data_IF_112796405283
#
_entry.id   IF_112796405283
#
_cell.length_a   1.000
_cell.length_b   1.000
_cell.length_c   1.000
_cell.angle_alpha   90.00
_cell.angle_beta   90.00
_cell.angle_gamma   90.00
#
_symmetry.space_group_name_H-M   'P 1'
#
loop_
_entity.id
_entity.type
_entity.pdbx_description
1 polymer ?
#
# COMPACT_ATOMS: atom_id res chain seq x y z
N UNK A 1 -8.46 5.26 17.96
CA UNK A 1 -8.12 4.13 17.04
C UNK A 1 -7.85 4.91 15.19
N UNK A 2 -6.67 4.60 14.81
CA UNK A 2 -6.44 5.02 13.40
C UNK A 2 -6.71 3.60 12.55
N UNK A 3 -7.40 4.09 11.07
CA UNK A 3 -7.92 2.95 10.01
C UNK A 3 -6.27 2.10 9.67
N UNK A 4 -7.25 0.72 9.15
CA UNK A 4 -6.13 0.19 8.25
C UNK A 4 -5.34 0.70 7.30
N UNK A 5 -6.46 1.76 6.47
CA UNK A 5 -5.51 3.03 5.54
C UNK A 5 -4.40 3.46 6.16
N UNK A 6 -4.97 4.56 7.48
CA UNK A 6 -3.75 5.33 7.83
C UNK A 6 -2.22 4.62 8.61
N UNK A 7 -2.75 3.25 8.84
CA UNK A 7 -1.81 2.70 9.52
C UNK A 7 -0.85 2.04 8.09
N UNK A 8 -1.32 2.19 7.33
CA UNK A 8 -0.43 1.73 5.46
C UNK A 8 0.20 2.86 5.60
N UNK A 9 -0.50 3.74 4.96
CA UNK A 9 0.05 5.00 4.94
C UNK A 9 1.12 5.42 5.90
N UNK A 10 0.96 5.67 7.10
CA UNK A 10 2.33 5.75 7.73
C UNK A 10 3.20 4.49 7.94
N UNK A 11 2.87 3.80 7.30
CA UNK A 11 3.96 2.68 6.91
C UNK A 11 5.06 2.73 5.97
N UNK A 12 4.59 3.22 5.14
CA UNK A 12 4.64 3.84 3.43
C UNK A 12 5.66 4.58 3.92
N UNK A 13 5.66 5.94 4.19
CA UNK A 13 5.57 7.01 4.24
C UNK A 13 6.84 6.90 5.60
N UNK A 14 6.64 6.48 6.39
CA UNK A 14 7.94 5.90 7.95
C UNK A 14 9.36 5.30 6.96
N UNK A 15 8.50 4.31 6.16
CA UNK A 15 10.04 3.49 5.46
C UNK A 15 10.73 3.87 4.31
N UNK A 16 9.70 4.65 3.38
CA UNK A 16 10.26 5.13 2.28
C UNK A 16 10.79 6.23 2.05
N UNK A 17 9.95 6.97 3.00
CA UNK A 17 10.34 8.92 2.88
C UNK A 17 8.77 9.37 1.48
N UNK A 18 8.26 8.35 0.54
CA UNK A 18 7.38 8.97 -0.23
C UNK A 18 5.86 9.39 0.18
N UNK A 19 5.66 10.11 -0.75
CA UNK A 19 4.08 10.49 -0.29
C UNK A 19 3.34 9.45 -0.91
N UNK A 20 2.35 9.07 0.15
CA UNK A 20 1.40 8.19 0.00
C UNK A 20 -0.07 9.00 -0.29
N UNK A 21 -1.07 8.37 -1.77
CA UNK A 21 -2.11 9.20 -1.98
C UNK A 21 -3.16 7.50 -2.10
N UNK A 22 -4.21 8.29 -1.20
CA UNK A 22 -5.51 7.12 -1.32
C UNK A 22 -6.69 7.84 -2.08
N UNK A 23 -7.09 7.56 -3.34
CA UNK A 23 -8.12 7.97 -3.83
C UNK A 23 -8.96 7.07 -4.67
N UNK A 24 -9.63 7.51 -4.98
CA UNK A 24 -10.94 6.59 -6.19
C UNK A 24 -9.83 6.50 -7.51
N UNK A 25 -10.22 5.59 -8.00
CA UNK A 25 -9.85 5.61 -9.86
C UNK A 25 -10.22 6.78 -10.44
N UNK A 26 -10.85 7.42 -10.51
CA UNK A 26 -11.55 8.45 -10.79
C UNK A 26 -10.55 9.99 -10.57
N UNK A 27 -10.19 9.71 -9.23
CA UNK A 27 -9.76 11.12 -8.95
C UNK A 27 -8.52 10.80 -8.72
N UNK A 28 -7.77 9.59 -8.63
CA UNK A 28 -6.46 9.30 -9.13
C UNK A 28 -5.35 10.20 -10.26
N UNK A 29 -6.09 9.45 -11.25
CA UNK A 29 -5.93 10.15 -12.70
C UNK A 29 -5.74 12.16 -12.72
N UNK A 30 -6.52 12.53 -11.55
CA UNK A 30 -6.35 14.24 -11.92
C UNK A 30 -5.45 14.33 -10.92
N UNK A 31 -5.00 13.39 -10.22
CA UNK A 31 -4.11 14.18 -9.28
C UNK A 31 -2.85 13.84 -9.20
N UNK A 32 -2.37 12.94 -10.33
CA UNK A 32 -1.37 12.23 -11.22
C UNK A 32 -0.87 13.23 -11.81
N UNK A 33 -1.66 14.54 -12.11
CA UNK A 33 -1.09 15.75 -12.96
C UNK A 33 0.13 16.52 -12.15
N UNK A 34 -0.51 16.62 -10.35
CA UNK A 34 -0.23 17.50 -9.27
C UNK A 34 0.51 16.42 -8.55
N UNK A 35 0.62 15.42 -8.49
CA UNK A 35 1.11 14.32 -7.32
C UNK A 35 2.84 14.61 -7.43
N UNK A 36 3.27 14.55 -6.13
CA UNK A 36 4.97 14.83 -6.08
C UNK A 36 5.33 13.57 -6.43
N UNK A 37 6.19 12.97 -7.03
CA UNK A 37 6.76 11.65 -7.75
C UNK A 37 8.18 11.64 -6.80
N UNK A 38 8.82 10.89 -6.59
CA UNK A 38 7.73 8.91 -6.80
C UNK A 38 6.93 9.36 -5.41
N UNK A 39 5.97 8.33 -5.64
CA UNK A 39 4.31 8.53 -4.93
C UNK A 39 4.23 7.07 -4.81
N UNK A 40 3.37 6.74 -3.71
CA UNK A 40 2.83 5.38 -3.44
C UNK A 40 1.66 5.62 -3.58
N UNK A 41 0.33 4.50 -4.37
CA UNK A 41 -0.59 4.44 -4.30
C UNK A 41 -1.59 3.50 -3.76
N UNK A 42 -2.43 2.93 -3.35
CA UNK A 42 -3.19 1.77 -2.69
C UNK A 42 -4.07 1.29 -3.95
N UNK A 43 -4.52 0.55 -3.97
CA UNK A 43 -5.36 -0.51 -4.57
C UNK A 43 -6.10 -1.44 -3.63
N UNK A 44 -7.04 -1.41 -3.08
CA UNK A 44 -7.58 -2.65 -2.57
C UNK A 44 -8.21 -3.54 -3.30
N UNK A 45 -7.47 -4.64 -3.18
CA UNK A 45 -8.13 -6.17 -3.88
C UNK A 45 -9.25 -6.92 -2.98
N UNK A 46 -9.19 -7.04 -2.39
CA UNK A 46 -9.79 -7.87 -1.35
C UNK A 46 -10.09 -7.25 0.06
N UNK A 47 -11.32 -7.32 0.64
CA UNK A 47 -10.91 -6.79 2.29
C UNK A 47 -12.50 -7.64 3.15
N UNK A 48 -11.76 -7.98 4.00
CA UNK A 48 -12.35 -9.05 4.90
C UNK A 48 -12.24 -8.87 6.73
N UNK A 49 -13.15 -9.13 7.27
CA UNK A 49 -12.98 -9.49 8.57
C UNK A 49 -12.69 -11.00 9.12
N UNK A 50 -11.25 -11.00 10.37
CA UNK A 50 -11.05 -12.73 10.49
C UNK A 50 -11.29 -12.48 11.94
N UNK A 51 -11.90 -13.30 12.52
CA UNK A 51 -11.97 -13.81 14.10
C UNK A 51 -11.17 -14.65 14.36
N UNK A 52 -10.95 -14.68 15.84
CA UNK A 52 -9.69 -15.09 16.24
C UNK A 52 -10.36 -15.90 17.77
N UNK A 53 -9.80 -17.31 18.12
CA UNK A 53 -10.32 -18.24 18.97
C UNK A 53 -11.08 -17.62 20.12
N UNK A 54 -10.56 -16.39 20.90
CA UNK A 54 -10.99 -14.76 21.78
C UNK A 54 -12.15 -14.54 21.12
N UNK A 55 -12.38 -14.98 19.96
CA UNK A 55 -13.68 -13.44 19.40
C UNK A 55 -13.44 -12.32 19.02
N UNK A 56 -11.46 -11.78 18.99
CA UNK A 56 -11.38 -10.67 18.72
C UNK A 56 -11.51 -10.17 17.12
N UNK A 57 -12.18 -9.64 16.66
CA UNK A 57 -12.18 -8.99 15.20
C UNK A 57 -11.21 -8.34 14.35
N UNK A 58 -10.84 -8.71 13.47
CA UNK A 58 -9.74 -7.61 12.76
C UNK A 58 -9.46 -7.77 11.07
N UNK A 59 -9.69 -6.32 11.05
CA UNK A 59 -9.71 -6.17 9.51
C UNK A 59 -8.36 -6.79 8.74
N UNK A 60 -8.62 -7.39 7.85
CA UNK A 60 -7.54 -8.25 6.85
C UNK A 60 -7.78 -7.59 5.57
N UNK A 61 -6.67 -7.19 4.41
CA UNK A 61 -7.23 -6.95 3.32
C UNK A 61 -5.52 -7.30 2.70
N UNK A 62 -6.34 -7.91 1.67
CA UNK A 62 -5.34 -8.10 0.28
C UNK A 62 -5.26 -6.37 -0.56
N UNK A 63 -3.97 -6.08 -0.60
CA UNK A 63 -3.67 -4.68 -1.46
C UNK A 63 -2.72 -4.84 -2.45
N UNK A 64 -2.78 -3.91 -3.10
CA UNK A 64 -1.42 -3.54 -3.92
C UNK A 64 -0.94 -2.61 -3.93
N UNK A 65 0.06 -2.37 -3.65
CA UNK A 65 1.07 -0.68 -2.94
C UNK A 65 1.87 -0.31 -4.48
N UNK A 66 1.36 0.49 -5.18
CA UNK A 66 2.14 0.87 -6.24
C UNK A 66 2.79 1.83 -5.86
N UNK A 67 4.25 1.95 -6.29
CA UNK A 67 5.53 2.74 -6.56
C UNK A 67 5.76 3.25 -7.66
N UNK A 68 5.46 4.50 -7.99
CA UNK A 68 5.14 5.40 -9.36
C UNK A 68 5.96 6.68 -9.26
N UNK A 69 6.86 6.66 -10.77
CA UNK A 69 7.08 7.93 -11.02
C UNK A 69 6.78 8.42 -12.28
N UNK A 70 6.75 9.59 -12.88
CA UNK A 70 6.41 10.42 -13.76
C UNK A 70 7.84 9.56 -15.08
N UNK A 71 6.96 8.84 -16.17
CA UNK A 71 7.94 9.14 -17.04
C UNK A 71 8.05 9.20 -17.99
N UNK A 72 9.26 9.74 -18.86
CA UNK A 72 9.05 10.37 -20.35
C UNK A 72 8.57 9.58 -21.27
N UNK A 73 8.07 10.21 -22.65
CA UNK A 73 6.95 9.32 -23.68
C UNK A 73 7.75 8.35 -24.61
N UNK A 74 8.99 8.61 -25.01
CA UNK A 74 10.29 8.07 -25.16
C UNK A 74 10.15 6.57 -24.66
N UNK A 75 9.33 5.38 -24.72
CA UNK A 75 9.76 4.14 -24.18
C UNK A 75 10.71 3.30 -24.74
N UNK A 76 11.72 3.05 -24.02
CA UNK A 76 12.61 2.01 -24.31
C UNK A 76 12.28 1.10 -22.89
N UNK A 77 11.67 -0.26 -22.87
CA UNK A 77 11.51 -0.91 -21.85
C UNK A 77 12.33 -1.37 -20.84
N UNK A 78 13.65 -1.80 -21.52
CA UNK A 78 14.56 -2.23 -20.91
C UNK A 78 15.10 -0.98 -19.74
N UNK A 79 15.51 0.22 -20.43
CA UNK A 79 16.20 1.15 -19.88
C UNK A 79 14.93 1.63 -18.88
N UNK A 80 13.68 2.05 -18.47
CA UNK A 80 12.82 1.86 -18.01
C UNK A 80 13.05 0.93 -16.65
N UNK A 81 13.04 -0.56 -17.29
CA UNK A 81 13.23 -1.26 -16.21
C UNK A 81 14.62 -0.95 -15.65
N UNK A 82 15.91 -0.87 -15.97
CA UNK A 82 17.19 -0.53 -14.97
C UNK A 82 17.07 0.72 -14.61
N UNK A 83 16.68 1.50 -14.98
CA UNK A 83 16.70 3.20 -14.03
C UNK A 83 15.22 3.38 -13.09
N UNK A 84 13.97 3.49 -13.85
CA UNK A 84 12.67 3.81 -12.85
C UNK A 84 12.48 2.78 -12.50
N UNK A 85 12.20 1.74 -13.04
CA UNK A 85 11.59 0.87 -12.12
C UNK A 85 12.15 -0.33 -10.88
N UNK A 86 14.09 0.02 -11.59
CA UNK A 86 14.71 -0.56 -10.54
C UNK A 86 14.67 0.41 -9.22
N UNK A 87 14.52 1.30 -9.10
CA UNK A 87 14.52 2.47 -7.95
C UNK A 87 12.93 2.49 -7.26
N UNK A 88 12.12 2.33 -8.19
CA UNK A 88 10.87 1.95 -6.77
C UNK A 88 10.63 0.14 -6.68
N UNK A 89 11.07 -0.69 -7.23
CA UNK A 89 11.10 -1.75 -6.45
C UNK A 89 12.12 -1.86 -5.40
N UNK A 90 13.35 -1.03 -5.33
CA UNK A 90 13.71 -0.65 -4.01
C UNK A 90 12.97 -0.43 -3.18
N UNK A 91 12.27 0.86 -3.43
CA UNK A 91 11.32 1.59 -2.57
C UNK A 91 10.37 0.58 -1.59
N UNK A 92 9.28 0.04 -2.97
CA UNK A 92 8.88 -1.16 -2.59
C UNK A 92 9.60 -2.30 -1.68
N UNK A 93 10.81 -3.14 -1.65
CA UNK A 93 11.52 -3.61 -0.44
C UNK A 93 11.73 -3.24 0.45
N UNK A 94 12.01 -1.63 0.79
CA UNK A 94 12.42 -1.44 1.59
C UNK A 94 11.11 -1.40 2.97
N UNK A 95 9.39 -1.02 2.10
CA UNK A 95 8.93 -1.07 2.58
C UNK A 95 7.89 -2.41 3.00
N UNK A 96 8.16 -3.47 1.93
CA UNK A 96 8.18 -4.91 2.19
C UNK A 96 8.57 -5.61 3.94
N UNK A 97 10.18 -4.86 3.91
CA UNK A 97 10.50 -5.26 5.37
C UNK A 97 10.73 -4.21 6.16
N UNK A 98 9.85 -3.62 5.99
CA UNK A 98 9.45 -2.50 7.33
C UNK A 98 8.09 -3.41 8.08
N UNK A 99 6.94 -3.60 7.07
CA UNK A 99 6.35 -4.52 7.47
C UNK A 99 6.28 -6.01 8.15
N UNK A 100 7.45 -6.34 7.63
CA UNK A 100 8.16 -8.01 8.13
C UNK A 100 8.64 -7.73 9.27
N UNK A 101 8.85 -6.71 9.32
CA UNK A 101 9.32 -6.20 11.13
C UNK A 101 8.51 -5.96 12.01
N UNK A 102 7.43 -5.13 11.25
CA UNK A 102 6.46 -4.17 12.32
C UNK A 102 5.75 -5.92 13.23
N UNK A 103 5.74 -4.82 14.15
CA UNK A 103 5.15 -5.76 15.62
C UNK A 103 3.92 -5.05 15.98
N UNK A 104 3.19 -4.24 16.06
CA UNK A 104 2.28 -3.51 16.92
C UNK A 104 1.50 -2.76 16.10
N UNK A 105 1.08 -2.74 14.73
CA UNK A 105 -0.02 -2.06 14.14
C UNK A 105 -0.43 -2.68 12.90
N UNK A 106 0.57 -3.60 12.08
CA UNK A 106 0.00 -4.38 11.16
C UNK A 106 1.18 -5.57 11.24
N UNK A 107 0.56 -6.58 10.43
CA UNK A 107 0.94 -7.92 10.17
C UNK A 107 0.61 -8.53 8.74
N UNK A 108 2.08 -8.78 8.15
CA UNK A 108 1.87 -9.27 7.13
C UNK A 108 1.79 -10.82 6.94
N UNK A 109 1.07 -11.09 6.48
CA UNK A 109 0.25 -12.64 6.39
C UNK A 109 0.67 -13.48 4.82
N UNK A 110 1.09 -12.71 4.25
CA UNK A 110 1.25 -12.97 2.79
C UNK A 110 2.06 -12.00 1.92
N UNK A 111 3.25 -12.80 1.39
CA UNK A 111 3.12 -11.93 0.20
C UNK A 111 3.09 -12.35 -1.38
N UNK A 112 2.63 -11.90 -1.82
CA UNK A 112 1.63 -12.71 -3.05
C UNK A 112 1.78 -12.22 -4.30
N UNK A 113 3.04 -11.53 -4.47
CA UNK A 113 3.71 -11.20 -5.94
C UNK A 113 3.97 -9.83 -6.07
N UNK A 114 4.85 -9.28 -7.32
CA UNK A 114 4.98 -8.01 -7.82
C UNK A 114 3.91 -7.65 -9.20
N UNK A 115 4.19 -6.69 -9.52
CA UNK A 115 3.71 -6.17 -10.71
C UNK A 115 4.81 -5.18 -11.08
N UNK A 116 4.33 -4.82 -12.66
CA UNK A 116 4.79 -3.85 -13.10
C UNK A 116 4.06 -2.75 -14.34
N UNK A 117 3.71 -1.72 -14.06
CA UNK A 117 2.99 -0.47 -14.98
C UNK A 117 4.04 0.46 -15.36
N UNK A 118 3.89 0.21 -17.31
CA UNK A 118 4.82 1.08 -18.01
C UNK A 118 4.02 2.18 -18.52
N UNK A 119 4.63 3.31 -18.46
CA UNK A 119 3.85 4.86 -19.41
C UNK A 119 3.46 4.15 -20.91
N UNK A 120 2.51 4.59 -20.65
CA UNK A 120 1.87 4.48 -22.48
C UNK A 120 1.10 5.65 -22.97
N UNK A 121 0.78 6.00 -23.74
CA UNK A 121 0.00 7.06 -24.45
C UNK A 121 -1.30 7.24 -22.81
N UNK A 122 -1.86 6.37 -22.69
CA UNK A 122 -2.92 6.73 -21.85
C UNK A 122 -2.50 6.85 -20.44
N UNK A 123 -1.62 6.67 -20.20
CA UNK A 123 -0.48 7.04 -18.57
C UNK A 123 0.79 7.34 -18.61
N UNK A 124 1.04 8.94 -17.73
CA UNK A 124 2.21 9.19 -17.97
C UNK A 124 3.22 8.78 -17.10
N UNK A 125 2.99 7.84 -16.16
CA UNK A 125 3.84 7.41 -14.99
C UNK A 125 4.13 5.72 -15.46
N UNK A 126 5.41 5.56 -15.07
CA UNK A 126 5.75 4.02 -14.80
C UNK A 126 5.39 3.85 -12.97
N UNK A 127 5.51 2.40 -12.82
CA UNK A 127 4.84 1.92 -11.48
C UNK A 127 5.47 0.62 -11.20
N UNK A 128 5.47 0.17 -10.03
CA UNK A 128 6.05 -1.32 -9.52
C UNK A 128 5.67 -1.24 -8.09
N UNK A 129 4.77 -2.39 -8.42
CA UNK A 129 3.64 -2.64 -7.70
C UNK A 129 3.62 -4.48 -6.76
N UNK A 130 3.72 -4.25 -5.31
CA UNK A 130 3.61 -4.99 -4.60
C UNK A 130 2.44 -5.53 -3.98
N UNK A 131 1.90 -6.87 -3.97
CA UNK A 131 0.54 -7.52 -3.37
C UNK A 131 1.01 -8.16 -2.32
N UNK A 132 0.05 -8.13 -1.25
CA UNK A 132 0.45 -8.66 -0.05
C UNK A 132 -0.85 -8.37 0.82
N UNK A 133 -1.01 -9.32 1.52
CA UNK A 133 -2.17 -9.81 2.46
C UNK A 133 -1.87 -8.91 4.15
N UNK A 134 -1.96 -8.14 4.41
CA UNK A 134 -2.07 -7.60 5.63
C UNK A 134 -3.32 -7.97 6.30
N UNK A 135 -2.48 -7.56 7.82
CA UNK A 135 -3.66 -7.74 8.95
C UNK A 135 -3.89 -6.87 10.06
N UNK A 136 -4.19 -6.32 10.99
CA UNK A 136 -4.51 -5.55 11.93
C UNK A 136 -3.84 -6.09 13.29
N UNK A 137 -3.15 -5.63 13.71
CA UNK A 137 -2.33 -6.54 14.97
C UNK A 137 -3.82 -6.17 15.77
N UNK A 138 -4.10 -4.83 16.28
CA UNK A 138 -5.21 -4.58 16.99
C UNK A 138 -6.89 -5.18 17.03
N UNK A 139 -7.35 -5.52 16.95
CA UNK A 139 -8.51 -5.90 17.39
C UNK A 139 -9.81 -5.33 18.04
N UNK A 140 -11.00 -5.59 17.65
CA UNK A 140 -12.00 -5.26 18.55
C UNK A 140 -12.89 -6.93 18.73
N UNK A 141 -12.99 -6.75 20.60
CA UNK A 141 -13.82 -7.34 20.98
C UNK A 141 -14.83 -7.13 21.50
N UNK A 142 -16.11 -7.74 22.01
CA UNK A 142 -17.35 -7.53 22.78
C UNK A 142 -17.10 -6.46 24.30
N UNK A 143 -15.80 -7.41 24.45
CA UNK A 143 -15.59 -6.53 25.33
C UNK A 143 -14.99 -5.21 25.43
N UNK A 144 -13.81 -4.91 24.61
CA UNK A 144 -13.91 -3.73 24.17
C UNK A 144 -14.50 -2.61 24.10
N UNK A 145 -15.47 -3.23 22.86
CA UNK A 145 -17.12 -2.86 22.54
C UNK A 145 -17.44 -1.91 23.92
N UNK A 146 -18.00 -3.12 24.58
CA UNK A 146 -18.98 -2.17 25.68
C UNK A 146 -18.31 -1.92 26.50
N UNK A 147 -16.63 -1.78 26.89
CA UNK A 147 -16.40 -0.99 27.36
C UNK A 147 -15.85 0.88 26.93
N UNK A 148 -16.07 0.39 25.22
CA UNK A 148 -15.63 1.71 25.15
C UNK A 148 -17.06 2.76 24.65
N UNK A 149 -17.97 1.76 24.40
CA UNK A 149 -19.63 2.66 24.54
C UNK A 149 -20.47 2.68 25.97
N UNK A 150 -19.62 2.26 27.41
CA UNK A 150 -20.48 2.49 28.35
C UNK A 150 -19.62 3.71 28.88
N UNK A 151 -18.87 4.72 27.87
CA UNK A 151 -18.20 5.95 28.63
C UNK A 151 -18.99 6.93 27.44
#
# INVERSE_FOLDING_TARGET
>A
MKSIIQKIKESVENATGVMFYYDTPQTLNLRLDRATFPCAMLHIVESGAVQDTNGVLRERMTIEVLFATQSNLDFDGLKVENSELNRLKIKAFEWLLAILRMKTELRCVSLNGTSRYYATDDAIYSAFGVNVTIEEIEGISKCNYENTTAK
#
